data_IF_004649905577
#
_entry.id   IF_004649905577
#
_cell.length_a   1.000
_cell.length_b   1.000
_cell.length_c   1.000
_cell.angle_alpha   90.00
_cell.angle_beta   90.00
_cell.angle_gamma   90.00
#
_symmetry.space_group_name_H-M   'P 1'
#
loop_
_entity.id
_entity.type
_entity.pdbx_description
1 polymer ?
#
# COMPACT_ATOMS: atom_id res chain seq x y z
N UNK A 1 22.88 29.00 -2.83
CA UNK A 1 21.78 27.70 -3.35
C UNK A 1 21.96 26.61 -2.84
N UNK A 2 20.77 26.25 -2.43
CA UNK A 2 20.89 25.15 -1.64
C UNK A 2 20.83 23.58 -2.37
N UNK A 3 21.66 22.68 -1.55
CA UNK A 3 22.06 21.15 -2.92
C UNK A 3 20.97 21.04 -2.22
N UNK A 4 20.02 20.28 -3.32
CA UNK A 4 19.14 19.22 -3.21
C UNK A 4 19.55 18.29 -3.29
N UNK A 5 18.77 17.36 -2.24
CA UNK A 5 19.72 15.65 -2.27
C UNK A 5 17.75 15.29 -3.16
N UNK A 6 16.95 15.87 -3.03
CA UNK A 6 15.45 15.14 -3.53
C UNK A 6 15.65 14.64 -4.95
N UNK A 7 15.20 13.66 -5.97
CA UNK A 7 15.20 12.71 -6.86
C UNK A 7 13.73 12.71 -7.44
N UNK A 8 13.00 12.49 -6.62
CA UNK A 8 11.71 12.01 -6.89
C UNK A 8 10.52 12.72 -5.73
N UNK A 9 9.71 13.11 -6.52
CA UNK A 9 8.53 13.63 -5.56
C UNK A 9 7.31 12.91 -6.57
N UNK A 10 6.79 12.22 -5.27
CA UNK A 10 5.21 11.99 -6.08
C UNK A 10 4.19 12.26 -5.34
N UNK A 11 2.88 12.43 -5.77
CA UNK A 11 2.06 12.80 -5.26
C UNK A 11 0.71 11.79 -5.49
N UNK A 12 0.01 11.84 -4.18
CA UNK A 12 -0.80 10.21 -4.30
C UNK A 12 -2.27 10.97 -4.39
N UNK A 13 -3.02 10.98 -5.36
CA UNK A 13 -4.09 11.79 -5.41
C UNK A 13 -5.48 10.53 -6.11
N UNK A 14 -6.80 11.43 -5.10
CA UNK A 14 -8.01 11.32 -5.76
C UNK A 14 -9.00 11.91 -4.34
N UNK A 15 -9.99 12.64 -5.51
CA UNK A 15 -10.79 13.23 -4.48
C UNK A 15 -11.75 12.43 -3.71
N UNK A 16 -12.01 11.04 -3.77
CA UNK A 16 -12.78 10.18 -3.54
C UNK A 16 -12.40 9.40 -2.15
N UNK A 17 -12.99 9.98 -1.09
CA UNK A 17 -13.02 9.04 0.22
C UNK A 17 -12.78 7.78 -0.25
N UNK A 18 -11.74 7.17 1.10
CA UNK A 18 -11.98 5.70 1.05
C UNK A 18 -11.49 4.68 -0.20
N UNK A 19 -10.30 5.27 -0.72
CA UNK A 19 -10.08 4.36 -2.36
C UNK A 19 -8.50 3.73 -1.48
N UNK A 20 -8.17 4.63 -0.42
CA UNK A 20 -6.79 3.65 -0.09
C UNK A 20 -5.52 4.82 -0.81
N UNK A 21 -5.55 5.69 -0.62
CA UNK A 21 -4.68 6.93 -0.46
C UNK A 21 -3.47 6.89 0.44
N UNK A 22 -3.98 6.81 1.39
CA UNK A 22 -2.50 6.47 2.98
C UNK A 22 -2.10 5.13 2.62
N UNK A 23 -2.72 3.81 2.12
CA UNK A 23 -2.31 2.28 2.60
C UNK A 23 -1.67 2.80 1.61
N UNK A 24 -1.70 3.04 -0.13
CA UNK A 24 -0.95 3.14 -1.31
C UNK A 24 0.37 4.05 -0.86
N UNK A 25 -0.12 5.72 -0.12
CA UNK A 25 1.15 6.10 0.08
C UNK A 25 2.64 5.46 1.55
N UNK A 26 2.03 4.62 2.38
CA UNK A 26 2.54 3.72 3.01
C UNK A 26 3.33 2.55 2.44
N UNK A 27 2.12 1.88 1.26
CA UNK A 27 3.40 1.06 0.36
C UNK A 27 4.49 1.58 -0.20
N UNK A 28 4.44 2.83 -0.63
CA UNK A 28 5.14 3.44 -1.42
C UNK A 28 6.48 3.70 -0.56
N UNK A 29 6.48 4.63 0.62
CA UNK A 29 7.06 4.70 1.80
C UNK A 29 7.56 3.60 2.19
N UNK A 30 7.22 2.31 2.53
CA UNK A 30 8.20 1.19 2.64
C UNK A 30 9.27 0.87 1.83
N UNK A 31 8.40 0.78 0.10
CA UNK A 31 9.37 0.04 -0.67
C UNK A 31 10.62 1.05 -0.73
N UNK A 32 10.74 2.63 -0.65
CA UNK A 32 10.92 3.64 -0.96
C UNK A 32 12.41 3.29 -0.13
N UNK A 33 12.13 3.19 1.17
CA UNK A 33 13.20 2.90 2.73
C UNK A 33 13.83 1.62 2.61
N UNK A 34 12.88 0.63 1.95
CA UNK A 34 13.92 -0.53 1.87
C UNK A 34 14.74 -0.79 0.73
N UNK A 35 14.52 0.46 -0.43
CA UNK A 35 15.41 0.29 -1.40
C UNK A 35 16.82 1.46 -0.79
N UNK A 36 16.60 1.69 0.35
CA UNK A 36 17.64 2.27 1.03
C UNK A 36 17.41 3.75 0.83
N UNK A 37 16.59 4.56 0.28
CA UNK A 37 16.16 5.39 0.29
C UNK A 37 15.62 6.90 1.66
N UNK A 38 16.29 7.84 1.63
CA UNK A 38 15.62 8.66 2.62
C UNK A 38 14.11 9.03 1.95
N UNK A 39 13.17 9.22 2.93
CA UNK A 39 12.23 9.54 2.42
C UNK A 39 10.60 10.50 3.75
N UNK A 40 10.85 11.50 3.13
CA UNK A 40 9.65 12.25 3.82
C UNK A 40 8.60 12.41 3.36
N UNK A 41 7.46 11.52 4.24
CA UNK A 41 5.72 12.35 3.78
C UNK A 41 5.17 12.93 4.54
N UNK A 42 4.93 13.69 3.46
CA UNK A 42 3.96 15.13 4.02
C UNK A 42 1.84 14.94 3.98
N UNK A 43 1.55 14.14 5.22
CA UNK A 43 0.28 14.38 5.49
C UNK A 43 -0.17 15.56 5.61
N UNK A 44 -1.21 15.22 4.06
CA UNK A 44 -1.66 16.50 3.92
C UNK A 44 -3.33 16.33 3.74
N UNK A 45 -3.55 15.44 4.58
CA UNK A 45 -5.42 15.31 5.02
C UNK A 45 -5.56 16.27 6.39
N UNK A 46 -5.61 17.40 6.22
CA UNK A 46 -6.06 17.90 7.32
C UNK A 46 -7.20 17.26 8.29
N UNK A 47 -8.21 16.74 7.60
CA UNK A 47 -9.89 16.20 8.17
C UNK A 47 -9.24 15.06 8.66
N UNK A 48 -8.40 13.70 8.39
CA UNK A 48 -7.83 12.61 8.84
C UNK A 48 -6.76 12.11 9.12
N UNK A 49 -5.86 12.95 8.86
CA UNK A 49 -4.89 12.66 9.14
C UNK A 49 -4.11 11.20 9.00
N UNK A 50 -4.50 10.31 8.21
CA UNK A 50 -4.38 9.36 8.11
C UNK A 50 -3.01 8.30 8.12
N UNK A 51 -1.89 8.93 7.63
CA UNK A 51 -1.12 8.53 7.52
C UNK A 51 0.06 8.45 8.94
N UNK A 52 -0.71 9.64 9.38
CA UNK A 52 0.34 9.91 10.38
C UNK A 52 -0.52 9.30 11.78
N UNK A 53 -1.90 8.69 11.75
CA UNK A 53 -2.49 7.92 12.65
C UNK A 53 -2.17 6.39 12.54
N UNK A 54 -1.65 5.70 11.41
CA UNK A 54 -1.18 4.74 11.27
C UNK A 54 0.23 4.52 11.12
N UNK A 55 0.87 5.46 11.06
CA UNK A 55 2.53 5.33 11.22
C UNK A 55 3.01 6.43 12.30
N UNK A 56 2.32 7.32 12.95
CA UNK A 56 3.00 7.69 13.99
C UNK A 56 3.56 8.92 13.79
N UNK A 57 3.47 10.33 14.53
CA UNK A 57 3.70 11.54 14.32
C UNK A 57 5.17 11.84 13.37
N UNK A 58 5.70 11.38 14.10
CA UNK A 58 7.50 11.30 14.07
C UNK A 58 7.42 11.02 12.17
N UNK A 59 7.17 10.31 11.86
CA UNK A 59 7.28 9.56 10.65
C UNK A 59 6.51 10.56 9.50
N UNK A 60 5.60 11.71 9.54
CA UNK A 60 5.32 12.47 8.35
C UNK A 60 5.67 13.80 9.10
N UNK A 61 5.67 14.70 8.03
CA UNK A 61 5.49 16.54 8.21
C UNK A 61 3.66 16.77 7.58
N UNK A 62 3.45 17.39 8.96
CA UNK A 62 2.21 17.98 9.11
C UNK A 62 2.27 19.19 8.12
N UNK A 63 1.14 19.20 6.92
CA UNK A 63 1.14 20.53 6.41
C UNK A 63 -0.03 20.52 6.83
N UNK A 64 0.27 22.14 7.37
CA UNK A 64 -1.12 22.69 7.79
C UNK A 64 -0.90 24.10 6.88
N UNK A 65 -2.14 24.40 5.89
CA UNK A 65 -2.64 25.34 5.03
C UNK A 65 -3.55 26.17 5.98
N UNK A 66 -4.07 25.72 7.15
CA UNK A 66 -5.27 27.08 7.06
C UNK A 66 -4.21 27.58 8.40
N UNK A 67 -3.13 27.43 8.93
CA UNK A 67 -2.67 28.54 9.65
C UNK A 67 -2.13 29.57 9.27
N UNK A 68 -2.67 30.73 8.90
CA UNK A 68 -1.82 32.05 8.67
C UNK A 68 0.06 32.28 8.83
N UNK A 69 0.29 31.14 9.16
CA UNK A 69 1.92 31.22 9.39
C UNK A 69 2.69 29.83 8.60
N UNK A 70 1.71 30.10 7.05
CA UNK A 70 2.37 29.20 6.06
C UNK A 70 3.28 29.72 5.66
N UNK A 71 4.33 28.79 5.55
CA UNK A 71 6.00 29.44 5.35
C UNK A 71 5.72 29.30 3.64
N UNK A 72 6.30 30.19 3.04
CA UNK A 72 6.75 30.30 1.67
C UNK A 72 6.89 28.80 1.47
N UNK A 73 6.36 28.83 0.27
CA UNK A 73 6.44 27.34 -0.43
C UNK A 73 7.60 26.78 -0.95
N UNK A 74 8.61 27.48 -1.09
CA UNK A 74 10.40 27.49 -1.43
C UNK A 74 10.92 27.31 -0.27
N UNK A 75 10.85 27.90 1.10
CA UNK A 75 11.44 27.76 1.90
C UNK A 75 10.65 26.49 3.13
N UNK A 76 9.72 25.98 3.05
CA UNK A 76 8.78 24.80 3.43
C UNK A 76 9.30 24.13 2.36
N UNK A 77 9.56 23.77 1.30
CA UNK A 77 10.49 22.63 0.39
C UNK A 77 11.92 22.80 0.75
N UNK A 78 12.61 23.38 0.98
CA UNK A 78 13.99 23.53 1.29
C UNK A 78 14.22 22.79 2.61
N UNK A 79 12.96 23.33 3.55
CA UNK A 79 13.03 22.83 4.84
C UNK A 79 13.09 21.41 5.01
N UNK A 80 12.07 20.63 4.31
CA UNK A 80 11.61 19.43 4.63
C UNK A 80 11.75 18.04 3.09
N UNK A 81 12.47 18.67 1.68
CA UNK A 81 12.45 17.44 1.07
C UNK A 81 13.87 18.55 0.64
N UNK A 82 14.45 19.23 0.69
CA UNK A 82 15.97 19.32 0.04
C UNK A 82 16.97 18.33 0.30
N UNK A 83 16.56 17.44 1.67
CA UNK A 83 17.57 16.43 2.60
C UNK A 83 17.53 14.92 2.17
N UNK A 84 16.20 15.07 1.77
CA UNK A 84 15.33 13.69 1.59
C UNK A 84 15.62 13.07 -0.05
N UNK A 85 15.75 11.73 -0.77
CA UNK A 85 15.71 10.91 -1.71
C UNK A 85 14.68 11.19 -2.62
N UNK A 86 13.28 11.05 -1.62
CA UNK A 86 11.60 11.06 -2.09
C UNK A 86 10.91 12.03 -1.18
N UNK A 87 9.90 12.31 -1.72
CA UNK A 87 9.19 13.07 -1.17
C UNK A 87 7.70 12.36 -1.88
N UNK A 88 7.25 12.35 -0.24
CA UNK A 88 5.67 11.70 -1.04
C UNK A 88 4.55 12.72 -0.31
N UNK A 89 3.34 13.19 -1.11
CA UNK A 89 2.63 13.91 -0.20
C UNK A 89 0.87 12.51 -0.83
N UNK A 90 0.92 12.47 0.71
CA UNK A 90 -0.73 11.86 1.40
C UNK A 90 -1.46 13.05 0.70
N UNK A 91 -2.61 12.97 -0.22
CA UNK A 91 -3.29 14.23 -0.47
C UNK A 91 -4.80 13.69 0.39
N UNK A 92 -5.67 14.74 1.15
CA UNK A 92 -6.93 14.30 1.86
C UNK A 92 -7.95 14.15 0.17
N UNK A 93 -8.66 13.84 0.79
CA UNK A 93 -10.11 13.78 0.17
C UNK A 93 -10.70 15.05 -0.47
N UNK A 94 -10.81 15.20 -1.58
CA UNK A 94 -11.63 16.74 -2.51
C UNK A 94 -10.25 17.99 -2.25
N UNK A 95 -9.18 17.64 -2.24
CA UNK A 95 -7.90 18.41 -2.43
C UNK A 95 -8.20 19.20 -3.62
N UNK A 96 -8.67 18.29 -4.87
CA UNK A 96 -8.43 19.37 -6.32
C UNK A 96 -9.64 19.97 -6.55
N UNK A 97 -10.98 19.55 -5.74
CA UNK A 97 -12.32 20.38 -5.71
C UNK A 97 -12.33 21.38 -5.04
N UNK A 98 -11.43 21.96 -4.37
CA UNK A 98 -11.43 22.78 -3.16
C UNK A 98 -10.23 23.75 -3.94
N UNK A 99 -10.72 25.31 -4.51
CA UNK A 99 -9.72 26.25 -4.45
C UNK A 99 -9.25 26.51 -2.88
N UNK A 100 -8.18 25.60 -2.82
CA UNK A 100 -7.41 25.64 -1.69
C UNK A 100 -6.32 26.42 -1.45
N UNK A 101 -5.94 27.14 -0.44
CA UNK A 101 -4.52 27.58 -0.06
C UNK A 101 -3.58 26.34 -0.53
N UNK A 102 -3.81 24.85 -0.21
CA UNK A 102 -3.18 24.11 -0.55
C UNK A 102 -3.03 23.68 -1.68
N UNK A 103 -3.66 23.83 -2.74
CA UNK A 103 -3.44 23.39 -3.92
C UNK A 103 -2.58 24.67 -4.67
N UNK A 104 -2.53 25.51 -4.45
CA UNK A 104 -1.52 26.88 -4.62
C UNK A 104 -0.05 26.67 -4.16
N UNK A 105 -0.44 26.10 -3.11
CA UNK A 105 0.81 25.61 -2.51
C UNK A 105 1.81 24.54 -2.72
N UNK A 106 0.96 23.78 -2.98
CA UNK A 106 1.56 21.92 -3.61
C UNK A 106 2.11 22.24 -5.23
N UNK A 107 1.13 23.20 -5.87
CA UNK A 107 1.90 23.81 -7.59
C UNK A 107 3.17 24.65 -7.27
N UNK A 108 3.28 25.00 -6.20
CA UNK A 108 4.86 25.84 -5.66
C UNK A 108 5.32 25.01 -5.49
N UNK A 109 5.29 23.83 -4.72
CA UNK A 109 5.87 22.50 -4.86
C UNK A 109 6.17 22.00 -5.60
N UNK A 110 6.03 21.68 -6.77
CA UNK A 110 5.95 20.89 -8.08
C UNK A 110 6.81 21.89 -8.71
N UNK A 111 6.16 23.22 -9.42
CA UNK A 111 7.23 24.17 -10.15
C UNK A 111 8.63 24.28 -9.16
N UNK A 112 8.55 24.27 -7.59
CA UNK A 112 10.28 24.28 -7.12
C UNK A 112 10.81 22.67 -7.92
N UNK A 113 10.47 22.08 -7.48
CA UNK A 113 10.76 20.55 -8.22
C UNK A 113 10.92 20.41 -9.42
N UNK A 114 10.11 21.14 -10.54
CA UNK A 114 10.70 20.99 -11.96
C UNK A 114 11.81 22.13 -12.18
N UNK A 115 11.71 22.91 -11.40
CA UNK A 115 13.45 23.82 -11.74
C UNK A 115 14.53 23.66 -10.90
N UNK A 116 14.58 22.62 -10.09
CA UNK A 116 15.54 21.67 -9.39
C UNK A 116 15.86 20.28 -10.18
N UNK A 117 15.03 20.57 -11.46
CA UNK A 117 15.21 19.07 -12.51
C UNK A 117 14.57 17.81 -11.73
N UNK A 118 13.90 17.89 -10.44
CA UNK A 118 13.54 16.96 -10.20
C UNK A 118 12.33 16.23 -10.64
N UNK A 119 12.46 14.51 -10.69
CA UNK A 119 11.13 14.24 -11.25
C UNK A 119 9.75 13.86 -10.60
N UNK A 120 9.02 14.33 -11.00
CA UNK A 120 7.44 14.28 -10.23
C UNK A 120 6.61 13.56 -10.94
N UNK A 121 6.18 12.58 -10.09
CA UNK A 121 5.02 11.85 -10.49
C UNK A 121 3.88 11.89 -9.67
N UNK A 122 2.52 11.85 -10.83
CA UNK A 122 1.95 11.84 -9.93
C UNK A 122 0.85 10.58 -10.07
N UNK A 123 0.17 10.09 -8.92
CA UNK A 123 -0.43 8.43 -8.41
C UNK A 123 -1.60 8.64 -8.33
N UNK A 124 -2.52 8.94 -9.13
CA UNK A 124 -4.02 9.07 -9.01
C UNK A 124 -4.55 7.42 -8.80
N UNK A 125 -5.20 7.35 -7.70
CA UNK A 125 -5.93 6.34 -7.35
C UNK A 125 -7.30 5.95 -8.09
N UNK A 126 -7.41 4.94 -8.57
CA UNK A 126 -8.27 3.84 -9.04
C UNK A 126 -8.89 2.54 -8.00
N UNK A 127 -9.72 2.83 -7.54
CA UNK A 127 -10.51 1.66 -6.57
C UNK A 127 -11.94 0.81 -6.99
N UNK A 128 -11.76 -0.61 -6.90
CA UNK A 128 -12.97 -1.19 -7.21
C UNK A 128 -14.24 -0.68 -7.18
N UNK A 129 -15.18 -1.26 -7.61
CA UNK A 129 -16.49 -0.67 -7.57
C UNK A 129 -17.07 0.94 -7.47
N UNK A 130 -16.04 2.60 -7.55
CA UNK A 130 -15.97 3.60 -7.14
C UNK A 130 -15.71 4.04 -8.31
N UNK A 131 -17.05 3.82 -9.44
CA UNK A 131 -16.94 4.59 -10.67
C UNK A 131 -16.51 6.23 -10.51
N UNK A 132 -16.82 7.30 -9.21
CA UNK A 132 -16.18 8.28 -9.29
C UNK A 132 -14.77 8.32 -9.47
N UNK A 133 -14.25 7.22 -8.82
CA UNK A 133 -12.64 6.80 -8.55
C UNK A 133 -11.93 6.69 -9.54
N UNK A 134 -12.59 5.96 -10.60
CA UNK A 134 -11.82 5.74 -11.94
C UNK A 134 -11.95 6.98 -12.87
N UNK A 135 -12.98 7.19 -13.06
CA UNK A 135 -13.21 8.96 -13.90
C UNK A 135 -12.66 10.12 -13.52
N UNK A 136 -12.36 10.13 -12.12
CA UNK A 136 -11.23 10.98 -11.48
C UNK A 136 -9.83 10.63 -12.06
N UNK A 137 -9.14 9.47 -11.88
CA UNK A 137 -8.32 9.24 -11.91
C UNK A 137 -7.79 9.42 -13.69
N UNK A 138 -8.57 9.02 -14.40
CA UNK A 138 -8.66 9.34 -15.79
C UNK A 138 -8.56 10.54 -16.44
N UNK A 139 -9.15 11.20 -15.48
CA UNK A 139 -9.18 12.70 -15.82
C UNK A 139 -8.07 13.50 -15.44
N UNK A 140 -7.27 13.02 -14.29
CA UNK A 140 -6.39 13.49 -13.89
C UNK A 140 -4.74 12.79 -14.70
N UNK A 141 -4.82 11.94 -15.40
CA UNK A 141 -4.03 11.48 -16.34
C UNK A 141 -4.17 12.25 -17.38
N UNK A 142 -5.40 12.35 -18.34
CA UNK A 142 -5.64 13.18 -19.22
C UNK A 142 -4.81 14.51 -19.22
N UNK A 143 -5.47 15.29 -17.83
CA UNK A 143 -4.81 16.42 -17.35
C UNK A 143 -3.13 16.78 -17.67
N UNK A 144 -2.78 16.01 -16.62
CA UNK A 144 -0.99 15.86 -16.37
C UNK A 144 -0.12 15.07 -17.27
N UNK A 145 -0.18 13.90 -18.10
CA UNK A 145 0.08 13.28 -18.73
C UNK A 145 1.21 14.34 -19.76
N UNK A 146 0.82 15.00 -20.10
CA UNK A 146 1.37 16.15 -21.33
C UNK A 146 2.72 17.21 -20.55
N UNK A 147 2.26 17.37 -18.97
CA UNK A 147 3.35 17.86 -18.23
C UNK A 147 4.24 16.96 -17.21
N UNK A 148 3.20 16.24 -16.73
CA UNK A 148 3.90 15.20 -15.88
C UNK A 148 4.07 14.03 -16.13
N UNK A 149 4.81 13.19 -15.25
CA UNK A 149 4.73 12.01 -15.53
C UNK A 149 3.37 11.36 -14.63
N UNK A 150 2.57 10.26 -15.35
CA UNK A 150 1.54 10.09 -14.40
C UNK A 150 1.33 8.20 -14.76
N UNK A 151 1.45 7.25 -13.12
CA UNK A 151 0.53 6.31 -13.18
C UNK A 151 -0.30 6.13 -12.20
N UNK A 152 -1.38 5.33 -12.95
CA UNK A 152 -3.30 5.12 -12.07
C UNK A 152 -2.69 4.05 -11.27
N UNK A 153 -2.97 4.19 -10.16
CA UNK A 153 -3.15 2.95 -9.17
C UNK A 153 -4.32 2.46 -9.04
N UNK A 154 -4.22 1.11 -9.40
CA UNK A 154 -5.40 -0.18 -9.25
C UNK A 154 -5.53 -0.76 -7.80
N UNK A 155 -5.87 -0.06 -6.73
CA UNK A 155 -6.05 -0.14 -5.52
C UNK A 155 -6.76 -1.11 -5.13
N UNK A 156 -7.22 -2.83 -5.43
CA UNK A 156 -7.74 -3.83 -5.54
C UNK A 156 -8.17 -3.86 -3.96
N UNK A 157 -8.89 -2.77 -2.88
CA UNK A 157 -8.97 -3.01 -1.77
C UNK A 157 -10.13 -3.45 -1.11
N UNK A 158 -10.74 -4.28 -2.00
CA UNK A 158 -11.91 -4.79 -2.04
C UNK A 158 -11.72 -6.25 -2.28
N UNK A 159 -10.95 -6.75 -3.17
CA UNK A 159 -10.31 -8.49 -3.55
C UNK A 159 -11.02 -8.64 -4.68
N UNK A 160 -12.26 -7.53 -5.23
CA UNK A 160 -13.16 -7.86 -6.45
C UNK A 160 -12.10 -7.83 -7.85
N UNK A 161 -11.33 -7.04 -8.01
CA UNK A 161 -10.52 -7.18 -9.20
C UNK A 161 -11.75 -6.00 -10.29
N UNK A 162 -12.56 -5.56 -9.90
CA UNK A 162 -13.64 -5.27 -11.29
C UNK A 162 -13.22 -3.61 -11.11
N UNK A 163 -12.35 -3.35 -11.73
CA UNK A 163 -12.03 -1.25 -11.63
C UNK A 163 -13.26 -1.18 -12.79
N UNK A 164 -13.67 -2.00 -13.71
CA UNK A 164 -14.52 -1.86 -15.21
C UNK A 164 -14.16 -1.45 -15.77
N UNK A 165 -14.63 -1.42 -17.42
CA UNK A 165 -13.64 -1.08 -18.28
C UNK A 165 -12.70 0.23 -18.10
N UNK A 166 -11.70 -0.01 -19.01
CA UNK A 166 -10.16 1.00 -18.80
C UNK A 166 -11.56 2.18 -20.39
N UNK A 167 -11.27 3.34 -19.69
CA UNK A 167 -11.24 3.97 -21.25
C UNK A 167 -10.23 4.51 -21.73
N UNK A 168 -9.17 4.67 -20.97
CA UNK A 168 -7.51 5.17 -21.81
C UNK A 168 -6.92 4.16 -21.95
N UNK A 169 -6.02 4.31 -23.56
CA UNK A 169 -5.40 3.63 -24.58
C UNK A 169 -3.76 3.38 -23.67
N UNK A 170 -3.48 1.59 -22.77
CA UNK A 170 -2.08 1.95 -22.31
C UNK A 170 -2.03 2.83 -21.35
N UNK A 171 -2.77 3.10 -20.04
CA UNK A 171 -1.96 4.10 -19.39
C UNK A 171 -1.27 3.08 -18.65
N UNK A 172 -0.04 3.95 -18.37
CA UNK A 172 1.11 3.35 -17.14
C UNK A 172 -0.05 3.20 -15.66
N UNK A 173 0.33 1.53 -15.25
CA UNK A 173 -0.64 1.01 -13.90
C UNK A 173 -0.37 0.68 -13.45
N UNK A 174 0.11 1.13 -12.13
CA UNK A 174 0.32 -0.11 -10.73
C UNK A 174 -1.01 -0.32 -10.34
N UNK A 175 -0.79 -1.97 -10.05
CA UNK A 175 -1.91 -2.79 -9.39
C UNK A 175 -1.39 -2.86 -7.91
N UNK A 176 -2.12 -2.65 -7.26
CA UNK A 176 -1.58 -3.45 -5.53
C UNK A 176 -2.74 -4.03 -5.46
N UNK A 177 -2.60 -5.39 -5.13
CA UNK A 177 -3.22 -6.40 -5.03
C UNK A 177 -4.22 -6.57 -3.63
N UNK A 178 -5.28 -7.03 -3.27
CA UNK A 178 -6.14 -7.23 -2.33
C UNK A 178 -5.15 -8.16 -1.00
N UNK A 179 -5.55 -7.75 0.22
CA UNK A 179 -5.08 -7.91 0.73
C UNK A 179 -6.46 -8.09 2.16
N UNK A 180 -5.93 -9.48 2.68
CA UNK A 180 -7.31 -9.86 3.37
C UNK A 180 -7.38 -9.04 4.93
N UNK A 181 -8.58 -8.15 4.75
CA UNK A 181 -8.66 -7.34 6.14
C UNK A 181 -7.92 -7.51 7.50
N UNK A 182 -7.98 -9.19 8.32
CA UNK A 182 -7.07 -9.39 9.08
C UNK A 182 -5.44 -9.47 9.23
N UNK A 183 -4.91 -8.90 7.54
CA UNK A 183 -3.54 -8.83 7.94
C UNK A 183 -3.36 -7.32 8.00
N UNK A 184 -4.39 -6.37 7.31
CA UNK A 184 -4.27 -5.21 7.15
C UNK A 184 -4.86 -4.73 8.67
N UNK A 185 -5.66 -5.26 9.55
CA UNK A 185 -6.20 -4.85 11.11
C UNK A 185 -4.83 -5.26 11.52
N UNK A 186 -3.94 -6.37 11.48
CA UNK A 186 -2.56 -6.55 12.32
C UNK A 186 -1.53 -5.63 11.98
N UNK A 187 -1.02 -5.19 11.34
CA UNK A 187 -0.42 -4.20 10.27
C UNK A 187 -0.93 -2.94 11.23
N UNK A 188 -2.20 -2.22 11.32
CA UNK A 188 -3.47 -1.22 11.79
C UNK A 188 -2.76 -1.19 13.52
N UNK A 189 -2.54 -2.48 14.13
CA UNK A 189 -1.90 -2.16 15.18
C UNK A 189 -0.96 -1.52 15.85
N UNK A 190 0.11 -1.49 15.38
CA UNK A 190 0.97 -0.77 15.66
C UNK A 190 1.01 0.79 14.81
N UNK A 191 1.55 1.74 15.74
CA UNK A 191 1.34 2.83 14.97
C UNK A 191 2.76 3.31 14.69
N UNK A 192 3.40 2.69 14.07
CA UNK A 192 4.79 2.35 13.55
C UNK A 192 5.00 2.39 11.58
N UNK A 193 6.07 2.35 11.49
CA UNK A 193 5.69 2.31 9.68
C UNK A 193 5.66 1.16 9.26
N UNK A 194 5.74 0.82 7.84
CA UNK A 194 4.92 -0.47 7.28
C UNK A 194 6.41 -1.38 7.26
N UNK A 195 7.80 -0.68 6.99
CA UNK A 195 8.81 -1.32 6.74
C UNK A 195 9.29 -2.02 8.51
N UNK A 196 9.22 -0.75 9.14
CA UNK A 196 9.56 -1.59 11.05
C UNK A 196 8.69 -2.62 11.27
N UNK A 197 7.22 -2.63 11.06
CA UNK A 197 6.29 -3.68 11.43
C UNK A 197 7.03 -5.24 10.59
N UNK A 198 7.32 -5.31 9.30
CA UNK A 198 7.76 -6.24 9.11
C UNK A 198 9.21 -6.47 9.26
N UNK A 199 10.05 -5.74 9.76
CA UNK A 199 11.35 -6.19 10.14
C UNK A 199 11.16 -6.56 11.70
N UNK A 200 10.54 -5.84 12.22
CA UNK A 200 9.92 -6.62 13.91
C UNK A 200 8.65 -6.84 14.24
N UNK A 201 7.95 -7.90 13.21
CA UNK A 201 6.52 -8.59 13.81
C UNK A 201 6.18 -8.41 15.19
N UNK A 202 5.11 -8.12 15.67
CA UNK A 202 4.49 -8.29 16.83
C UNK A 202 4.17 -10.11 17.44
N UNK A 203 4.63 -10.18 18.12
CA UNK A 203 4.35 -12.02 19.26
C UNK A 203 2.81 -12.63 18.57
N UNK A 204 3.22 -13.34 17.67
CA UNK A 204 1.79 -14.73 17.57
C UNK A 204 1.71 -14.09 16.24
N UNK A 205 2.37 -12.89 15.49
CA UNK A 205 1.65 -12.33 14.05
C UNK A 205 2.91 -12.45 13.11
N UNK A 206 3.95 -13.19 13.29
CA UNK A 206 5.12 -13.35 12.24
C UNK A 206 4.44 -14.17 10.66
N UNK A 207 3.92 -14.89 10.75
CA UNK A 207 2.81 -15.42 9.66
C UNK A 207 2.01 -14.17 8.90
N UNK A 208 1.77 -13.20 9.47
CA UNK A 208 0.80 -12.33 9.23
C UNK A 208 1.94 -11.00 8.63
N UNK A 209 2.63 -10.72 8.98
CA UNK A 209 3.88 -9.51 8.75
C UNK A 209 4.69 -9.91 7.08
N UNK A 210 5.16 -11.76 6.85
CA UNK A 210 5.23 -12.15 6.26
C UNK A 210 4.64 -12.35 4.95
N UNK A 211 3.17 -12.39 5.31
CA UNK A 211 2.07 -12.60 4.31
C UNK A 211 1.94 -10.95 3.93
N UNK A 212 2.20 -9.38 4.58
CA UNK A 212 2.47 -8.70 3.73
C UNK A 212 3.65 -8.18 3.17
N UNK A 213 4.69 -8.67 3.56
CA UNK A 213 5.97 -8.75 2.97
C UNK A 213 6.39 -9.13 1.86
N UNK A 214 5.44 -10.71 1.77
CA UNK A 214 5.14 -11.32 0.19
C UNK A 214 4.48 -10.52 -0.97
N UNK A 215 3.14 -9.66 -0.46
CA UNK A 215 2.51 -8.76 -0.92
C UNK A 215 3.32 -7.63 -1.37
N UNK A 216 3.77 -7.05 -0.89
CA UNK A 216 5.14 -5.91 -0.71
C UNK A 216 5.95 -6.22 -2.14
N UNK A 217 6.30 -7.32 -2.34
CA UNK A 217 7.35 -8.45 -2.90
C UNK A 217 6.29 -8.90 -3.94
N UNK A 218 5.50 -8.90 -4.53
CA UNK A 218 4.52 -8.56 -5.40
C UNK A 218 4.68 -6.93 -6.15
N UNK A 219 4.51 -6.26 -5.60
CA UNK A 219 4.22 -4.69 -6.06
C UNK A 219 5.87 -4.25 -6.45
N UNK A 220 6.87 -4.73 -5.42
CA UNK A 220 8.36 -4.29 -5.95
C UNK A 220 8.55 -5.44 -7.26
N UNK A 221 8.09 -5.96 -7.67
CA UNK A 221 8.35 -6.57 -8.94
C UNK A 221 7.61 -6.36 -10.21
N UNK A 222 6.66 -5.15 -10.23
CA UNK A 222 6.02 -4.16 -11.00
C UNK A 222 7.18 -3.04 -11.42
N UNK A 223 7.17 -3.11 -12.90
CA UNK A 223 8.21 -2.44 -13.52
C UNK A 223 8.34 -0.66 -13.37
N UNK A 224 6.80 0.08 -12.77
CA UNK A 224 6.78 1.14 -12.30
C UNK A 224 7.59 1.16 -11.00
N UNK A 225 7.59 0.55 -10.07
CA UNK A 225 8.31 0.50 -8.96
C UNK A 225 9.68 0.06 -8.94
N UNK A 226 10.11 -0.83 -10.25
CA UNK A 226 11.62 -0.73 -10.15
C UNK A 226 12.19 0.77 -10.61
N UNK A 227 11.35 0.92 -11.92
CA UNK A 227 11.83 2.45 -12.13
C UNK A 227 11.79 3.78 -11.32
N UNK A 228 10.87 3.86 -10.15
CA UNK A 228 11.05 4.51 -9.25
C UNK A 228 12.04 4.53 -8.11
N UNK A 229 12.54 3.56 -7.90
CA UNK A 229 13.04 2.94 -6.54
C UNK A 229 14.43 2.11 -6.80
N UNK A 230 14.30 1.84 -8.12
CA UNK A 230 15.34 0.28 -8.22
C UNK A 230 14.88 -0.78 -8.02
N UNK A 231 15.65 -1.80 -7.35
CA UNK A 231 15.56 -3.00 -7.31
C UNK A 231 15.84 -3.76 -5.78
N UNK A 232 16.34 -3.00 -4.99
CA UNK A 232 17.34 -3.07 -4.12
C UNK A 232 15.98 -3.55 -2.70
N UNK A 233 15.11 -3.30 -2.68
CA UNK A 233 14.17 -3.21 -2.04
C UNK A 233 13.57 -4.94 -2.09
N UNK A 234 14.17 -5.32 -3.26
CA UNK A 234 13.52 -6.92 -3.36
C UNK A 234 14.40 -8.28 -2.24
N UNK A 235 15.34 -7.96 -2.14
CA UNK A 235 16.27 -8.51 -1.28
C UNK A 235 15.56 -8.79 0.39
N UNK A 236 15.47 -7.44 0.68
CA UNK A 236 14.79 -7.56 2.12
C UNK A 236 13.58 -8.38 2.19
N UNK A 237 12.65 -7.88 1.59
CA UNK A 237 11.37 -8.37 1.05
C UNK A 237 11.01 -9.86 0.91
N UNK A 238 11.93 -10.27 0.30
CA UNK A 238 12.37 -12.11 0.11
C UNK A 238 12.73 -12.71 1.06
N UNK A 239 13.74 -12.07 2.27
CA UNK A 239 13.95 -12.40 3.51
C UNK A 239 12.78 -11.98 4.20
N UNK A 240 11.95 -11.08 4.69
CA UNK A 240 11.11 -11.42 5.13
C UNK A 240 9.76 -11.77 4.88
N UNK A 241 9.85 -12.24 3.47
CA UNK A 241 8.16 -13.56 3.35
C UNK A 241 8.80 -14.96 3.30
N UNK A 242 10.23 -15.13 3.81
CA UNK A 242 9.96 -16.64 4.36
C UNK A 242 9.36 -16.67 5.81
N UNK A 243 8.47 -17.04 5.48
CA UNK A 243 7.79 -17.34 6.41
C UNK A 243 5.87 -17.40 6.36
N UNK A 244 5.67 -16.43 5.14
CA UNK A 244 4.36 -16.85 4.95
C UNK A 244 3.38 -17.52 4.67
N UNK A 245 2.36 -17.61 5.11
CA UNK A 245 1.35 -18.78 4.75
C UNK A 245 1.13 -19.51 3.81
N UNK A 246 1.01 -20.69 3.74
CA UNK A 246 0.35 -21.25 2.32
C UNK A 246 -0.90 -21.05 1.79
N UNK A 247 -1.38 -22.33 0.80
CA UNK A 247 -2.68 -21.86 0.72
C UNK A 247 -3.79 -21.80 1.78
N UNK A 248 -4.62 -21.39 2.39
CA UNK A 248 -5.28 -21.20 3.41
C UNK A 248 -7.02 -21.73 2.67
N UNK A 249 -7.61 -22.25 3.53
CA UNK A 249 -9.08 -22.50 3.43
C UNK A 249 -10.04 -21.78 3.58
N UNK A 250 -9.73 -20.94 4.20
CA UNK A 250 -11.12 -20.12 4.89
C UNK A 250 -9.99 -18.66 4.86
N UNK A 251 -10.97 -17.95 4.70
CA UNK A 251 -10.04 -15.77 4.32
C UNK A 251 -9.73 -15.77 6.09
N UNK A 252 -8.08 -14.68 6.03
CA UNK A 252 -8.20 -13.90 7.36
C UNK A 252 -9.31 -12.55 7.77
N UNK A 253 -10.40 -12.65 8.15
CA UNK A 253 -11.41 -12.17 7.57
C UNK A 253 -10.76 -10.61 9.25
N UNK A 254 -10.54 -11.67 10.34
CA UNK A 254 -9.58 -10.57 11.74
C UNK A 254 -8.52 -10.42 12.09
N UNK A 255 -8.27 -10.12 13.14
CA UNK A 255 -6.38 -10.34 13.44
C UNK A 255 -6.41 -11.09 14.31
N UNK A 256 -7.86 -11.32 14.73
CA UNK A 256 -7.38 -13.06 15.51
C UNK A 256 -7.29 -14.29 14.30
N UNK A 257 -8.49 -14.24 13.62
CA UNK A 257 -7.43 -15.01 12.10
C UNK A 257 -6.34 -14.94 11.48
N UNK A 258 -5.60 -14.06 11.75
CA UNK A 258 -4.18 -13.65 11.74
C UNK A 258 -3.24 -13.92 12.35
N UNK A 259 -3.39 -14.84 13.48
CA UNK A 259 -2.48 -15.48 14.35
C UNK A 259 -2.20 -16.12 13.94
N UNK A 260 -0.48 -17.00 14.18
CA UNK A 260 0.01 -17.36 13.75
C UNK A 260 -0.62 -19.15 13.64
N UNK A 261 -0.78 -19.28 14.88
CA UNK A 261 -1.60 -20.70 15.39
C UNK A 261 -2.65 -21.33 14.80
N UNK A 262 -3.19 -20.28 14.03
CA UNK A 262 -4.61 -19.85 13.43
C UNK A 262 -4.52 -19.98 11.93
N UNK A 263 -3.06 -19.29 11.24
CA UNK A 263 -3.10 -19.85 10.00
C UNK A 263 -2.04 -21.12 10.04
N UNK A 264 -1.62 -21.48 10.45
CA UNK A 264 -1.23 -22.96 10.44
C UNK A 264 -2.29 -24.04 10.71
N UNK A 265 -3.41 -23.66 11.37
CA UNK A 265 -4.51 -24.48 11.70
C UNK A 265 -5.36 -24.16 10.16
N UNK A 266 -5.37 -23.20 9.64
CA UNK A 266 -6.29 -22.87 8.26
C UNK A 266 -5.42 -23.95 7.24
N UNK A 267 -4.30 -23.51 7.12
CA UNK A 267 -3.64 -24.30 6.40
C UNK A 267 -3.31 -25.98 6.42
N UNK A 268 -3.41 -26.44 7.91
CA UNK A 268 -3.74 -28.10 7.70
C UNK A 268 -5.15 -28.42 7.45
N UNK A 269 -6.05 -27.23 7.31
CA UNK A 269 -7.19 -27.27 7.28
C UNK A 269 -7.54 -27.97 5.41
N UNK A 270 -6.79 -26.80 4.78
CA UNK A 270 -6.84 -26.71 3.34
C UNK A 270 -5.86 -27.89 2.66
N UNK A 271 -4.83 -28.55 3.54
CA UNK A 271 -3.83 -29.60 2.71
C UNK A 271 -5.05 -31.03 3.44
N UNK A 272 -5.62 -31.33 4.39
CA UNK A 272 -6.63 -32.15 4.32
C UNK A 272 -7.69 -32.11 3.78
N UNK A 273 -8.40 -30.84 3.51
CA UNK A 273 -9.52 -30.75 2.08
C UNK A 273 -8.61 -31.38 0.54
N UNK A 274 -7.44 -30.91 0.45
CA UNK A 274 -6.93 -31.43 -0.86
C UNK A 274 -6.84 -32.45 -0.87
N UNK A 275 -6.10 -33.34 -0.20
CA UNK A 275 -5.93 -35.00 -0.03
C UNK A 275 -7.71 -35.39 0.12
N UNK A 276 -8.75 -34.82 0.86
CA UNK A 276 -9.76 -35.03 0.62
C UNK A 276 -10.62 -35.44 -1.10
N UNK A 277 -10.87 -34.31 -1.50
CA UNK A 277 -10.96 -34.27 -2.75
C UNK A 277 -10.60 -34.96 -4.21
N UNK A 278 -8.87 -34.84 -3.38
CA UNK A 278 -8.43 -36.37 -4.70
C UNK A 278 -8.30 -37.75 -4.53
N UNK A 279 -9.05 -37.97 -3.07
CA UNK A 279 -9.11 -39.36 -2.46
C UNK A 279 -10.98 -39.75 -2.80
N UNK A 280 -11.22 -38.70 -3.97
CA UNK A 280 -13.04 -39.49 -4.01
C UNK A 280 -13.04 -40.25 -5.35
N UNK A 281 -12.21 -40.59 -5.66
CA UNK A 281 -11.94 -42.01 -7.10
C UNK A 281 -10.72 -42.54 -6.14
N UNK A 282 -10.79 -42.78 -4.82
CA UNK A 282 -10.16 -44.00 -3.92
C UNK A 282 -10.97 -44.90 -3.33
N UNK A 283 -10.03 -46.08 -2.81
CA UNK A 283 -10.96 -47.24 -2.14
C UNK A 283 -12.23 -46.51 -0.71
N UNK A 284 -13.05 -46.65 -0.28
CA UNK A 284 -13.66 -46.44 0.89
C UNK A 284 -13.02 -46.13 1.69
N UNK A 285 -11.84 -47.34 1.55
CA UNK A 285 -10.92 -46.88 3.22
C UNK A 285 -10.13 -45.21 3.48
N UNK A 286 -9.74 -44.94 1.94
CA UNK A 286 -8.92 -44.25 1.81
C UNK A 286 -9.49 -43.06 1.96
N UNK A 287 -10.58 -43.20 1.33
CA UNK A 287 -11.73 -41.52 1.64
C UNK A 287 -12.42 -41.44 2.85
N UNK A 288 -12.51 -42.29 3.86
CA UNK A 288 -12.82 -42.38 5.08
C UNK A 288 -11.34 -41.58 6.16
N UNK A 289 -10.37 -42.20 5.47
CA UNK A 289 -9.12 -41.81 6.53
C UNK A 289 -9.56 -40.69 6.07
N UNK A 290 -9.67 -39.54 5.02
CA UNK A 290 -9.43 -38.31 4.17
C UNK A 290 -10.37 -37.57 4.93
N UNK A 291 -11.99 -38.41 5.14
CA UNK A 291 -12.64 -37.21 5.44
C UNK A 291 -12.50 -37.30 7.55
N UNK A 292 -11.71 -38.29 8.09
CA UNK A 292 -11.60 -38.08 9.81
C UNK A 292 -10.04 -37.08 9.75
N UNK A 293 -9.44 -36.68 8.74
CA UNK A 293 -8.18 -36.24 8.66
C UNK A 293 -9.13 -34.31 8.83
N UNK A 294 -9.92 -34.38 7.55
CA UNK A 294 -10.34 -32.86 7.41
C UNK A 294 -11.22 -32.65 8.98
N UNK A 295 -12.28 -33.64 9.20
CA UNK A 295 -12.75 -33.36 10.61
C UNK A 295 -11.91 -32.91 11.51
N UNK A 296 -10.81 -33.40 12.05
CA UNK A 296 -9.91 -33.32 13.28
C UNK A 296 -9.25 -31.69 13.08
N UNK A 297 -8.83 -31.51 12.02
CA UNK A 297 -8.19 -30.40 10.82
C UNK A 297 -9.32 -29.34 11.46
N UNK A 298 -10.43 -29.69 10.83
CA UNK A 298 -11.52 -28.57 11.28
C UNK A 298 -11.45 -27.85 12.60
N UNK A 299 -11.82 -29.24 13.64
CA UNK A 299 -11.85 -29.29 15.17
C UNK A 299 -10.59 -28.57 15.13
N UNK A 300 -9.38 -28.56 15.10
CA UNK A 300 -8.55 -28.14 15.59
C UNK A 300 -8.29 -26.55 15.38
N UNK A 301 -8.58 -25.74 13.98
CA UNK A 301 -8.87 -24.67 13.67
C UNK A 301 -9.83 -24.23 14.07
N UNK A 302 -11.11 -24.24 14.55
CA UNK A 302 -12.32 -23.91 15.51
C UNK A 302 -11.90 -23.50 17.12
N UNK A 303 -10.56 -24.21 17.80
CA UNK A 303 -10.45 -24.22 18.82
C UNK A 303 -9.49 -23.39 19.26
N UNK A 304 -8.15 -23.01 17.89
CA UNK A 304 -7.31 -21.65 18.00
C UNK A 304 -8.24 -19.98 17.84
#
# INVERSE_FOLDING_TARGET
>A
MIDWKLKLLIVVLTNAGGTGKTHVTEILDCLARLAGLSVCVVDADQGCRGYINRNGKANATVLNWNAGEMLQPAEWSARHLAQVDVGIFDLGANFLSMDTPAAGFLNDVVETAQDQNIRTVFAPIDAPDKVGARLLAERLYTQFSTLFEVFIVKNDNRGTGNFGPARLIDPQTLSIPFLDAGYESVRLRQQRRLDEVIEAPEDGYAMASAAIASRLLEIANNPIVEDLFGTAMRKPLEAAAQGRPGPLRFVVATPADARDEKLRANMAVRAAHTILARSASADPQALQAAFEAEREALLRFQKC
#
